data_IF_394847830890
#
_entry.id   IF_394847830890
#
_cell.length_a   1.000
_cell.length_b   1.000
_cell.length_c   1.000
_cell.angle_alpha   90.00
_cell.angle_beta   90.00
_cell.angle_gamma   90.00
#
_symmetry.space_group_name_H-M   'P 1'
#
loop_
_entity.id
_entity.type
_entity.pdbx_description
1 polymer ?
#
# COMPACT_ATOMS: atom_id res chain seq x y z
N UNK A 1 -8.41 -13.51 38.98
CA UNK A 1 -6.92 -12.77 38.53
C UNK A 1 -6.68 -11.75 38.05
N UNK A 2 -6.20 -10.54 38.58
CA UNK A 2 -6.13 -8.98 38.32
C UNK A 2 -4.49 -9.43 37.54
N UNK A 3 -4.28 -8.82 36.06
CA UNK A 3 -2.56 -9.02 35.80
C UNK A 3 -2.13 -7.77 36.39
N UNK A 4 -2.40 -7.05 37.11
CA UNK A 4 -1.87 -5.61 37.76
C UNK A 4 -1.22 -4.49 36.77
N UNK A 5 -2.21 -4.16 35.63
CA UNK A 5 -2.06 -3.63 34.72
C UNK A 5 -3.09 -2.32 34.99
N UNK A 6 -2.63 -0.87 34.85
CA UNK A 6 -3.36 0.04 34.97
C UNK A 6 -4.00 0.38 34.18
N UNK A 7 -5.24 1.22 34.14
CA UNK A 7 -6.34 1.64 32.65
C UNK A 7 -5.67 2.20 31.87
N UNK A 8 -4.35 3.28 32.16
CA UNK A 8 -3.99 3.72 31.38
C UNK A 8 -2.61 2.99 30.86
N UNK A 9 -2.43 2.19 30.76
CA UNK A 9 -1.59 0.92 30.24
C UNK A 9 -2.16 0.20 29.04
N UNK A 10 -3.36 0.51 28.90
CA UNK A 10 -4.42 0.02 27.57
C UNK A 10 -4.00 0.78 26.78
N UNK A 11 -3.15 0.63 25.70
CA UNK A 11 -3.84 1.41 24.55
C UNK A 11 -5.17 1.63 24.28
N UNK A 12 -5.44 2.80 23.84
CA UNK A 12 -7.06 3.33 23.40
C UNK A 12 -7.59 2.77 21.91
N UNK A 13 -8.65 1.65 22.03
CA UNK A 13 -9.17 0.88 20.68
C UNK A 13 -9.70 1.81 19.79
N UNK A 14 -9.12 1.92 18.81
CA UNK A 14 -9.69 2.69 17.50
C UNK A 14 -10.69 1.91 16.62
N UNK A 15 -11.54 0.88 17.40
CA UNK A 15 -12.19 0.44 16.90
C UNK A 15 -13.76 1.00 16.19
N UNK A 16 -14.22 2.32 16.64
CA UNK A 16 -15.02 3.59 16.28
C UNK A 16 -14.58 4.58 14.96
N UNK A 17 -12.93 4.78 15.13
CA UNK A 17 -12.12 5.30 14.28
C UNK A 17 -12.19 4.89 12.75
N UNK A 18 -11.49 3.18 12.96
CA UNK A 18 -11.33 2.70 11.36
C UNK A 18 -11.94 1.17 11.86
N UNK A 19 -13.03 1.11 12.35
CA UNK A 19 -13.37 -0.35 12.17
C UNK A 19 -12.61 -1.56 12.36
N UNK A 20 -13.66 -2.43 12.19
CA UNK A 20 -12.55 -3.99 12.10
C UNK A 20 -11.72 -4.23 11.20
N UNK A 21 -10.92 -4.04 11.43
CA UNK A 21 -9.24 -4.46 10.17
C UNK A 21 -9.24 -5.83 10.32
N UNK A 22 -9.65 -6.71 11.25
CA UNK A 22 -9.82 -7.99 11.35
C UNK A 22 -8.65 -8.43 11.72
N UNK A 23 -7.21 -9.46 11.00
CA UNK A 23 -5.89 -9.97 11.94
C UNK A 23 -4.92 -9.09 11.65
N UNK A 24 -5.26 -7.74 10.79
CA UNK A 24 -4.41 -6.76 11.04
C UNK A 24 -4.40 -5.99 12.45
N UNK A 25 -5.78 -5.93 12.71
CA UNK A 25 -6.01 -4.80 13.96
C UNK A 25 -5.17 -5.24 14.96
N UNK A 26 -4.81 -6.19 15.65
CA UNK A 26 -3.50 -6.28 16.74
C UNK A 26 -2.12 -5.81 16.50
N UNK A 27 -1.43 -5.44 15.26
CA UNK A 27 -0.46 -4.56 14.71
C UNK A 27 -0.67 -3.69 14.37
N UNK A 28 -1.80 -2.54 14.14
CA UNK A 28 -2.13 -1.51 14.18
C UNK A 28 -1.82 -1.09 15.32
N UNK A 29 -3.20 -1.66 16.36
CA UNK A 29 -2.69 -1.38 17.80
C UNK A 29 -1.47 -0.89 18.43
N UNK A 30 -0.47 -2.25 17.86
CA UNK A 30 0.98 -2.17 18.60
C UNK A 30 1.83 -0.88 17.51
N UNK A 31 1.42 -0.42 16.71
CA UNK A 31 2.30 0.56 15.64
C UNK A 31 1.46 1.85 16.59
N UNK A 32 0.14 1.90 17.19
CA UNK A 32 -0.27 2.91 17.76
C UNK A 32 0.26 3.01 19.55
N UNK A 33 0.83 1.93 19.98
CA UNK A 33 1.62 2.24 21.40
C UNK A 33 3.08 2.13 20.99
N UNK A 34 3.42 1.87 20.15
CA UNK A 34 4.70 1.93 19.67
C UNK A 34 5.14 4.01 19.38
N UNK A 35 3.95 4.25 18.76
CA UNK A 35 4.45 6.06 18.69
C UNK A 35 4.43 6.72 20.01
N UNK A 36 4.24 6.28 21.06
CA UNK A 36 3.97 6.83 22.27
C UNK A 36 5.20 6.08 23.11
N UNK A 37 5.51 4.71 22.85
CA UNK A 37 6.79 4.19 23.60
C UNK A 37 7.83 4.82 23.70
N UNK A 38 8.45 4.81 25.01
CA UNK A 38 9.73 4.87 25.13
C UNK A 38 10.67 4.04 25.31
N UNK A 39 12.25 4.23 25.15
CA UNK A 39 13.12 2.67 25.14
C UNK A 39 13.12 2.53 26.50
N UNK A 40 12.76 0.84 26.81
CA UNK A 40 12.86 -0.06 27.76
C UNK A 40 11.83 -0.24 28.22
N UNK A 41 10.72 0.50 28.11
CA UNK A 41 9.12 -0.17 28.05
C UNK A 41 8.90 -1.54 27.55
N UNK A 42 7.58 -2.12 28.19
CA UNK A 42 7.51 -3.26 27.39
C UNK A 42 6.23 -3.41 27.40
N UNK A 43 5.69 -3.87 25.97
CA UNK A 43 4.35 -3.80 25.32
C UNK A 43 4.25 -5.43 25.22
N UNK A 44 2.75 -6.31 25.78
CA UNK A 44 2.27 -6.81 25.52
C UNK A 44 0.88 -6.87 24.63
N UNK A 45 0.99 -7.41 23.67
CA UNK A 45 0.43 -7.59 22.43
C UNK A 45 -0.85 -9.13 22.80
N UNK A 46 -1.75 -8.44 22.99
CA UNK A 46 -2.71 -10.09 22.92
C UNK A 46 -3.99 -9.48 22.14
N UNK A 47 -4.12 -10.62 21.25
CA UNK A 47 -4.95 -11.28 19.67
C UNK A 47 -6.14 -11.87 20.57
N UNK A 48 -7.60 -12.02 20.18
CA UNK A 48 -8.62 -13.18 20.36
C UNK A 48 -9.40 -12.97 19.18
N UNK A 49 -9.85 -14.42 18.92
CA UNK A 49 -10.90 -14.42 17.69
C UNK A 49 -10.67 -15.87 17.41
N UNK A 50 -10.37 -16.31 16.13
CA UNK A 50 -10.71 -17.51 15.58
C UNK A 50 -9.20 -18.39 16.11
N UNK A 51 -8.80 -17.82 17.22
CA UNK A 51 -7.55 -18.47 17.79
C UNK A 51 -6.86 -17.12 19.02
N UNK A 52 -5.78 -17.16 19.32
CA UNK A 52 -5.12 -16.61 20.31
C UNK A 52 -3.73 -16.42 20.20
N UNK A 53 -3.19 -15.31 20.24
CA UNK A 53 -1.22 -14.76 19.85
C UNK A 53 -1.35 -14.02 20.92
N UNK A 54 -0.49 -14.20 21.90
CA UNK A 54 0.40 -13.31 22.63
C UNK A 54 1.63 -12.95 22.31
N UNK A 55 2.07 -11.25 22.03
CA UNK A 55 3.76 -11.33 21.70
C UNK A 55 4.24 -10.32 22.81
N UNK A 56 5.11 -10.76 23.65
CA UNK A 56 5.38 -9.62 24.51
C UNK A 56 7.33 -9.42 23.89
N UNK A 57 7.09 -7.84 23.93
CA UNK A 57 8.40 -6.91 23.20
C UNK A 57 8.50 -5.69 24.37
N UNK A 58 10.07 -5.62 24.23
CA UNK A 58 10.79 -4.87 24.58
C UNK A 58 11.58 -3.44 24.00
N UNK A 59 10.81 -2.30 24.28
CA UNK A 59 11.17 -1.11 23.24
C UNK A 59 12.87 -1.11 23.38
N UNK A 60 13.14 -1.04 22.15
CA UNK A 60 14.77 -0.39 21.93
C UNK A 60 14.80 1.35 21.86
N UNK A 61 16.39 1.11 21.95
CA UNK A 61 16.67 2.60 21.72
C UNK A 61 16.42 3.19 20.20
N UNK A 62 16.36 2.14 19.43
CA UNK A 62 16.00 2.26 17.67
C UNK A 62 14.97 2.66 17.75
N UNK A 63 14.01 2.71 18.59
CA UNK A 63 12.39 3.45 18.16
C UNK A 63 12.37 5.10 18.32
N UNK A 64 14.00 5.61 18.70
CA UNK A 64 13.60 7.17 18.02
C UNK A 64 14.24 7.31 16.61
N UNK A 65 14.80 6.58 15.81
CA UNK A 65 15.01 6.39 14.12
C UNK A 65 13.51 5.93 13.46
N UNK A 66 12.83 5.87 14.32
CA UNK A 66 11.28 5.38 13.44
C UNK A 66 10.33 6.68 14.19
N UNK A 67 10.12 7.53 14.95
CA UNK A 67 9.49 8.57 15.32
C UNK A 67 8.87 9.26 14.16
N UNK A 68 9.55 9.52 12.80
CA UNK A 68 9.21 10.45 12.31
C UNK A 68 8.35 9.84 11.04
N UNK A 69 8.21 8.26 11.25
CA UNK A 69 7.24 7.82 9.88
C UNK A 69 6.07 8.04 10.17
N UNK A 70 5.26 7.91 9.23
CA UNK A 70 3.73 8.00 8.98
C UNK A 70 3.25 6.73 10.21
N UNK A 71 2.80 7.27 11.17
CA UNK A 71 2.15 6.21 11.91
C UNK A 71 0.58 5.84 11.95
N UNK A 72 0.20 5.40 13.30
CA UNK A 72 -1.82 5.29 12.79
C UNK A 72 -1.68 6.74 13.39
N UNK A 73 -1.64 7.55 13.92
CA UNK A 73 -1.89 9.14 14.14
C UNK A 73 -2.19 9.80 13.06
N UNK A 74 -1.11 9.69 12.31
CA UNK A 74 -0.94 10.16 10.85
C UNK A 74 -2.02 9.78 9.59
N UNK A 75 -2.16 8.42 9.47
CA UNK A 75 -3.13 7.79 9.08
C UNK A 75 -4.75 8.08 9.28
N UNK A 76 -4.66 8.11 10.64
CA UNK A 76 -6.32 8.30 10.93
C UNK A 76 -6.26 9.73 10.31
N UNK A 77 -6.13 10.68 10.45
CA UNK A 77 -5.70 11.47 10.61
C UNK A 77 -6.08 12.41 9.01
N UNK A 78 -5.39 11.68 8.26
CA UNK A 78 -5.42 11.50 6.80
C UNK A 78 -6.40 10.87 5.86
N UNK A 79 -7.32 10.46 6.51
CA UNK A 79 -8.42 9.49 5.99
C UNK A 79 -9.72 10.09 5.52
N UNK A 80 -10.39 9.74 4.57
CA UNK A 80 -11.31 10.58 3.87
C UNK A 80 -12.06 9.45 4.34
N UNK A 81 -14.08 10.24 4.50
CA UNK A 81 -14.75 9.08 4.69
C UNK A 81 -15.21 9.27 3.66
N UNK A 82 -16.02 8.13 3.71
CA UNK A 82 -17.10 7.36 1.71
C UNK A 82 -18.33 8.06 2.56
N UNK A 83 -18.52 9.13 1.37
CA UNK A 83 -19.52 9.75 1.66
C UNK A 83 -20.85 9.15 0.86
N UNK A 84 -20.87 7.67 0.43
CA UNK A 84 -22.21 6.98 -0.15
C UNK A 84 -22.10 5.71 0.88
N UNK A 85 -23.43 5.18 0.75
CA UNK A 85 -23.24 3.59 1.57
C UNK A 85 -23.18 3.01 0.32
N UNK A 86 -23.52 3.09 -0.90
CA UNK A 86 -23.70 2.62 -2.09
C UNK A 86 -22.37 1.70 -2.39
N UNK A 87 -21.42 3.32 -1.98
CA UNK A 87 -20.19 2.80 -2.78
C UNK A 87 -19.74 2.13 -1.40
N UNK A 88 -20.11 2.36 -0.45
CA UNK A 88 -19.30 1.49 0.92
C UNK A 88 -19.57 -0.14 0.59
N UNK A 89 -21.21 -0.45 0.28
CA UNK A 89 -21.60 -1.87 0.03
C UNK A 89 -21.07 -3.01 -1.72
N UNK A 90 -20.94 -1.34 -2.15
CA UNK A 90 -19.92 -2.17 -3.32
C UNK A 90 -18.70 -2.58 -3.39
N UNK A 91 -18.22 -1.75 -2.66
CA UNK A 91 -16.32 -1.92 -2.27
C UNK A 91 -16.53 -3.36 -1.15
N UNK A 92 -17.32 -3.61 -0.54
CA UNK A 92 -17.39 -4.74 0.39
C UNK A 92 -17.96 -5.79 -0.48
N UNK A 93 -18.00 -6.03 -1.86
CA UNK A 93 -19.35 -7.20 -2.45
C UNK A 93 -20.22 -7.52 -1.89
N UNK A 94 -21.12 -6.46 -1.00
CA UNK A 94 -22.39 -6.72 -0.28
C UNK A 94 -23.65 -7.04 -1.29
N UNK A 95 -23.74 -5.88 -2.27
CA UNK A 95 -24.34 -5.26 -3.37
C UNK A 95 -23.46 -6.55 -4.63
N UNK A 96 -24.56 -6.94 -5.34
CA UNK A 96 -23.99 -7.36 -6.76
C UNK A 96 -24.76 -5.78 -7.83
N UNK A 97 -23.14 -5.49 -8.28
CA UNK A 97 -23.30 -4.76 -9.68
C UNK A 97 -23.37 -5.03 -10.76
N UNK A 98 -24.07 -4.53 -11.54
CA UNK A 98 -23.66 -4.57 -12.71
C UNK A 98 -22.73 -4.22 -13.76
N UNK A 99 -21.58 -4.78 -13.84
CA UNK A 99 -20.44 -4.01 -14.33
C UNK A 99 -20.29 -4.70 -15.60
N UNK A 100 -21.03 -4.70 -16.35
CA UNK A 100 -21.21 -4.83 -18.10
C UNK A 100 -20.12 -5.50 -18.79
N UNK A 101 -20.19 -5.87 -19.65
CA UNK A 101 -18.91 -6.96 -20.32
C UNK A 101 -17.71 -6.84 -19.90
N UNK A 102 -17.45 -5.54 -19.65
CA UNK A 102 -15.67 -5.03 -19.34
C UNK A 102 -15.53 -5.60 -18.19
N UNK A 103 -16.39 -5.70 -17.07
CA UNK A 103 -16.35 -6.05 -16.03
C UNK A 103 -16.42 -7.78 -14.96
N UNK A 104 -16.92 -8.53 -16.22
CA UNK A 104 -17.08 -10.10 -16.44
C UNK A 104 -16.13 -10.73 -16.71
N UNK A 105 -14.86 -9.76 -17.02
CA UNK A 105 -13.26 -10.67 -17.84
C UNK A 105 -12.72 -10.36 -16.45
N UNK A 106 -12.60 -11.39 -15.39
CA UNK A 106 -11.48 -11.59 -14.61
C UNK A 106 -10.32 -12.48 -14.93
N UNK A 107 -9.42 -12.04 -15.69
CA UNK A 107 -8.45 -12.67 -15.93
C UNK A 107 -7.70 -13.64 -14.44
N UNK A 108 -7.45 -14.79 -14.82
CA UNK A 108 -7.06 -15.83 -13.81
C UNK A 108 -5.83 -15.47 -12.95
N UNK A 109 -5.86 -15.42 -11.99
CA UNK A 109 -4.37 -15.02 -11.72
C UNK A 109 -3.09 -15.99 -11.54
N UNK A 110 -1.55 -15.01 -12.25
CA UNK A 110 -1.14 -15.97 -12.63
C UNK A 110 -0.25 -16.81 -11.26
N UNK A 111 -0.66 -17.66 -10.71
CA UNK A 111 0.17 -17.58 -9.16
C UNK A 111 1.85 -17.76 -9.28
N UNK A 112 2.20 -18.67 -10.32
CA UNK A 112 3.39 -19.50 -10.78
C UNK A 112 4.11 -17.84 -11.34
N UNK A 113 3.76 -16.92 -11.34
CA UNK A 113 4.44 -15.54 -11.92
C UNK A 113 4.68 -14.99 -11.00
N UNK A 114 2.92 -14.83 -10.09
CA UNK A 114 3.33 -13.79 -8.77
C UNK A 114 4.24 -14.25 -7.83
N UNK A 115 4.56 -15.59 -8.11
CA UNK A 115 5.24 -16.62 -7.13
C UNK A 115 6.96 -15.98 -7.31
N UNK A 116 7.86 -15.98 -8.74
CA UNK A 116 8.80 -15.77 -9.10
C UNK A 116 9.18 -14.06 -8.98
N UNK A 117 7.92 -13.40 -9.43
CA UNK A 117 8.03 -12.16 -9.49
C UNK A 117 7.62 -11.16 -8.32
N UNK A 118 7.21 -12.00 -7.37
CA UNK A 118 6.74 -11.05 -5.74
C UNK A 118 7.47 -10.00 -5.51
N UNK A 119 9.06 -10.20 -5.68
CA UNK A 119 9.52 -8.65 -5.46
C UNK A 119 8.94 -7.55 -6.16
N UNK A 120 8.80 -7.74 -7.22
CA UNK A 120 8.22 -6.84 -8.01
C UNK A 120 6.77 -6.55 -8.41
N UNK A 121 5.97 -7.17 -8.11
CA UNK A 121 4.37 -7.29 -7.76
C UNK A 121 4.34 -6.59 -6.27
N UNK A 122 4.87 -7.16 -5.02
CA UNK A 122 4.49 -7.25 -3.75
C UNK A 122 5.33 -5.97 -2.98
N UNK A 123 6.75 -6.08 -3.36
CA UNK A 123 7.97 -5.16 -3.10
C UNK A 123 8.17 -4.30 -3.77
N UNK A 124 7.66 -3.69 -5.18
CA UNK A 124 7.81 -2.72 -5.94
C UNK A 124 9.19 -2.89 -6.19
N UNK A 125 9.61 -3.80 -6.29
CA UNK A 125 11.03 -3.52 -6.69
C UNK A 125 11.58 -3.70 -8.39
N UNK A 126 12.34 -2.82 -8.42
CA UNK A 126 13.13 -3.24 -10.26
C UNK A 126 14.56 -3.48 -9.80
N UNK A 127 14.99 -2.60 -10.66
CA UNK A 127 16.79 -3.09 -11.03
C UNK A 127 17.18 -0.93 -10.96
N UNK A 128 18.46 -1.30 -10.45
CA UNK A 128 19.58 -0.23 -10.75
C UNK A 128 21.05 -0.66 -11.17
N UNK A 129 20.76 -0.20 -12.29
CA UNK A 129 22.47 -0.46 -13.09
C UNK A 129 23.59 -0.34 -12.41
N UNK A 130 24.76 -0.97 -11.58
CA UNK A 130 25.70 -0.81 -10.72
C UNK A 130 27.14 -0.12 -11.91
N UNK A 131 26.95 0.13 -12.86
CA UNK A 131 27.54 0.97 -14.00
C UNK A 131 27.29 2.39 -14.17
N UNK A 132 26.20 2.56 -14.38
CA UNK A 132 25.87 4.41 -14.06
C UNK A 132 24.66 4.86 -13.25
N UNK A 133 24.24 3.26 -12.36
CA UNK A 133 23.18 3.86 -11.08
C UNK A 133 22.19 4.46 -11.93
N UNK A 134 21.81 3.82 -13.08
CA UNK A 134 20.05 4.34 -13.78
C UNK A 134 19.21 3.00 -13.11
N UNK A 135 18.16 3.31 -11.97
CA UNK A 135 17.18 3.06 -11.76
C UNK A 135 15.56 2.77 -12.69
N UNK A 136 15.74 1.38 -12.83
CA UNK A 136 14.36 1.11 -13.90
C UNK A 136 13.77 -0.16 -13.00
N UNK A 137 12.02 -0.01 -13.38
CA UNK A 137 10.86 -0.61 -13.76
C UNK A 137 10.13 -0.81 -14.50
N UNK A 138 9.89 -1.84 -14.94
CA UNK A 138 10.16 -3.27 -14.06
C UNK A 138 11.61 -3.64 -14.01
N UNK A 139 11.80 -4.65 -13.03
CA UNK A 139 13.59 -5.24 -13.29
C UNK A 139 13.99 -5.44 -15.18
N UNK A 140 14.93 -5.05 -15.00
CA UNK A 140 16.14 -5.15 -16.55
C UNK A 140 17.01 -5.91 -16.23
N UNK A 141 17.39 -6.76 -17.16
CA UNK A 141 18.86 -7.37 -16.88
C UNK A 141 19.88 -6.39 -18.14
N UNK A 142 19.23 -5.56 -18.55
CA UNK A 142 20.07 -4.80 -19.98
C UNK A 142 19.84 -3.54 -19.66
N UNK A 143 20.85 -2.59 -19.01
CA UNK A 143 20.54 -1.18 -19.08
C UNK A 143 19.40 -0.34 -19.97
N UNK A 144 18.54 0.13 -19.44
CA UNK A 144 17.90 1.20 -20.80
C UNK A 144 18.36 2.43 -20.75
N UNK A 145 19.22 2.98 -19.76
CA UNK A 145 20.59 3.62 -20.03
C UNK A 145 21.48 3.72 -22.04
N UNK A 146 20.70 4.49 -23.16
CA UNK A 146 21.38 4.44 -23.97
C UNK A 146 22.82 4.50 -24.33
N UNK A 147 23.29 5.54 -23.38
CA UNK A 147 25.03 5.71 -23.03
C UNK A 147 25.69 4.23 -22.40
N UNK A 148 25.11 3.53 -21.74
CA UNK A 148 25.34 2.28 -20.90
C UNK A 148 25.43 1.11 -21.21
N UNK A 149 24.75 0.34 -22.13
CA UNK A 149 23.88 -0.79 -22.43
C UNK A 149 24.93 -2.01 -21.80
N UNK A 150 24.62 -1.97 -20.22
CA UNK A 150 25.76 -2.65 -19.41
C UNK A 150 24.55 -3.57 -19.45
N UNK A 151 24.95 -5.36 -19.12
CA UNK A 151 23.95 -6.39 -19.21
C UNK A 151 24.69 -7.11 -17.67
N UNK A 152 23.41 -7.80 -17.03
CA UNK A 152 23.36 -8.54 -15.82
C UNK A 152 24.44 -7.48 -14.65
N UNK A 153 24.54 -6.43 -15.15
CA UNK A 153 25.30 -6.03 -14.12
C UNK A 153 24.03 -4.54 -12.85
N UNK A 154 23.34 -5.62 -12.57
CA UNK A 154 21.90 -5.05 -11.87
C UNK A 154 21.80 -5.19 -10.73
N UNK A 155 21.55 -4.36 -9.68
CA UNK A 155 20.90 -4.54 -7.92
C UNK A 155 19.69 -4.73 -7.94
N UNK A 156 19.20 -5.14 -7.49
CA UNK A 156 17.45 -4.92 -7.01
C UNK A 156 17.46 -3.77 -6.35
N UNK A 157 16.30 -2.72 -6.56
CA UNK A 157 16.32 -1.46 -6.28
C UNK A 157 14.49 -1.41 -5.94
N UNK A 158 14.47 -1.13 -4.62
CA UNK A 158 12.75 -0.54 -4.29
C UNK A 158 12.38 0.71 -4.54
N UNK A 159 11.29 0.83 -5.31
CA UNK A 159 10.80 1.78 -5.26
C UNK A 159 9.64 1.96 -4.31
N UNK A 160 9.21 1.36 -3.72
CA UNK A 160 7.76 1.31 -2.62
C UNK A 160 8.09 2.80 -1.72
N UNK A 161 9.11 2.89 -1.27
CA UNK A 161 9.56 4.04 -0.70
C UNK A 161 10.05 5.32 -0.75
N UNK A 162 9.90 5.64 -2.37
CA UNK A 162 10.62 6.64 -3.29
C UNK A 162 9.30 7.30 -3.31
N UNK A 163 9.22 8.73 -3.37
CA UNK A 163 8.49 10.12 -3.85
C UNK A 163 8.51 9.67 -5.44
N UNK A 164 7.91 10.42 -6.87
CA UNK A 164 7.61 10.50 -7.62
C UNK A 164 6.98 11.64 -8.25
N UNK A 165 6.60 12.25 -8.99
CA UNK A 165 6.16 13.27 -10.27
C UNK A 165 5.11 12.47 -11.16
N UNK A 166 3.81 13.05 -11.03
CA UNK A 166 2.30 12.97 -12.11
C UNK A 166 3.05 13.28 -13.28
N UNK A 167 3.57 12.35 -14.42
CA UNK A 167 4.09 13.18 -15.96
C UNK A 167 2.58 13.27 -16.25
N UNK A 168 1.67 12.06 -16.72
CA UNK A 168 0.55 12.25 -16.89
C UNK A 168 -0.22 11.63 -16.90
N UNK A 169 -1.76 11.66 -16.85
CA UNK A 169 -2.78 11.04 -16.27
C UNK A 169 -4.16 11.10 -16.97
N UNK A 170 -4.96 10.21 -16.97
CA UNK A 170 -6.55 10.13 -17.68
C UNK A 170 -7.39 9.55 -16.89
N UNK A 171 -8.46 10.26 -17.34
CA UNK A 171 -9.45 9.28 -16.82
C UNK A 171 -10.43 8.18 -17.46
N UNK A 172 -10.82 7.27 -17.48
CA UNK A 172 -11.38 6.67 -17.90
C UNK A 172 -12.53 5.94 -17.81
N UNK A 173 -13.44 6.20 -18.55
CA UNK A 173 -14.99 6.05 -17.96
C UNK A 173 -15.59 5.07 -18.54
N UNK A 174 -15.01 4.40 -19.26
CA UNK A 174 -15.27 3.42 -20.46
C UNK A 174 -14.72 1.86 -19.54
N UNK A 175 -13.42 1.94 -18.78
CA UNK A 175 -12.78 0.85 -18.34
C UNK A 175 -13.51 0.46 -17.06
N UNK A 176 -14.22 -0.84 -16.18
CA UNK A 176 -14.72 -0.89 -15.65
C UNK A 176 -13.38 -1.04 -14.60
N UNK A 177 -14.34 0.54 -13.38
CA UNK A 177 -13.63 0.49 -11.75
C UNK A 177 -14.72 0.62 -10.82
N UNK A 178 -14.64 -0.24 -10.01
CA UNK A 178 -15.28 0.05 -9.17
C UNK A 178 -16.36 1.27 -8.27
N UNK A 179 -15.27 2.24 -8.73
CA UNK A 179 -14.79 3.64 -8.88
C UNK A 179 -15.13 4.33 -9.72
N UNK A 180 -15.99 4.81 -10.60
CA UNK A 180 -15.57 5.03 -11.73
C UNK A 180 -15.18 7.08 -11.58
N UNK A 181 -14.18 7.33 -12.26
CA UNK A 181 -13.31 6.65 -13.37
C UNK A 181 -12.40 6.41 -13.46
N UNK A 182 -12.02 5.35 -13.79
CA UNK A 182 -10.87 4.60 -13.59
C UNK A 182 -9.76 5.50 -13.75
N UNK A 183 -8.74 5.97 -13.05
CA UNK A 183 -8.09 7.18 -12.92
C UNK A 183 -6.37 6.20 -12.95
N UNK A 184 -5.84 6.40 -14.15
CA UNK A 184 -4.75 5.80 -14.32
C UNK A 184 -3.30 6.91 -14.46
N UNK A 185 -1.88 7.07 -14.37
CA UNK A 185 -1.26 7.36 -15.27
C UNK A 185 0.17 7.40 -15.29
N UNK A 186 0.92 8.10 -15.79
CA UNK A 186 2.48 7.92 -15.58
C UNK A 186 3.23 8.42 -14.28
N UNK A 187 3.79 7.39 -13.99
CA UNK A 187 4.65 8.31 -12.76
C UNK A 187 6.24 8.13 -12.97
N UNK A 188 7.03 9.49 -12.76
CA UNK A 188 8.26 9.41 -12.91
C UNK A 188 8.78 9.22 -11.55
N UNK A 189 9.65 8.23 -10.87
CA UNK A 189 10.50 8.83 -9.85
C UNK A 189 11.55 9.41 -9.58
N UNK A 190 11.95 9.59 -8.32
CA UNK A 190 13.13 10.56 -7.99
C UNK A 190 14.41 9.57 -8.06
N UNK A 191 15.41 10.29 -9.01
CA UNK A 191 16.41 9.51 -9.15
C UNK A 191 16.11 8.67 -10.36
N UNK A 192 14.86 8.49 -11.38
CA UNK A 192 15.06 7.99 -12.73
C UNK A 192 14.07 6.62 -12.07
N UNK A 193 13.61 5.87 -13.28
CA UNK A 193 12.48 5.42 -13.42
C UNK A 193 11.28 5.53 -13.67
N UNK A 194 10.39 4.67 -14.19
CA UNK A 194 8.93 5.35 -15.13
C UNK A 194 8.19 4.26 -15.16
N UNK A 195 7.04 4.12 -14.69
CA UNK A 195 5.84 3.11 -14.57
C UNK A 195 4.72 4.03 -14.76
N UNK A 196 3.50 2.94 -15.27
CA UNK A 196 1.82 3.57 -14.98
C UNK A 196 1.34 2.94 -14.02
N UNK A 197 0.89 3.64 -13.02
CA UNK A 197 0.16 3.15 -12.33
C UNK A 197 -1.85 3.61 -12.25
N UNK A 198 -2.58 2.96 -11.90
CA UNK A 198 -3.27 3.49 -11.19
C UNK A 198 -3.66 4.52 -10.19
N UNK A 199 -4.12 5.38 -9.75
CA UNK A 199 -4.75 6.77 -9.12
C UNK A 199 -5.29 6.10 -8.20
N UNK A 200 -4.95 6.86 -6.83
CA UNK A 200 -5.91 6.59 -5.77
C UNK A 200 -6.50 7.21 -4.60
N UNK A 201 -7.01 7.25 -3.71
CA UNK A 201 -7.61 8.78 -2.77
C UNK A 201 -7.32 10.19 -3.55
N UNK A 202 -7.64 9.76 -4.33
CA UNK A 202 -7.95 11.32 -5.13
C UNK A 202 -9.51 11.40 -6.24
N UNK A 203 -9.88 12.56 -6.47
CA UNK A 203 -10.87 13.00 -7.64
C UNK A 203 -10.00 12.97 -8.81
N UNK A 204 -10.62 12.76 -10.34
CA UNK A 204 -9.77 13.57 -11.32
C UNK A 204 -9.55 15.33 -11.70
N UNK A 205 -10.49 15.79 -11.12
CA UNK A 205 -10.50 17.04 -11.15
C UNK A 205 -9.12 17.72 -10.27
N UNK A 206 -8.89 17.03 -8.77
CA UNK A 206 -7.69 17.38 -8.14
C UNK A 206 -6.50 17.14 -8.65
N UNK A 207 -6.30 16.42 -9.51
CA UNK A 207 -5.02 16.10 -10.27
C UNK A 207 -4.41 16.95 -11.14
N UNK A 208 -3.21 17.18 -11.35
CA UNK A 208 -2.44 18.07 -12.22
C UNK A 208 -1.08 17.52 -12.95
N UNK A 209 -0.84 17.68 -13.61
CA UNK A 209 0.67 17.13 -14.23
C UNK A 209 1.80 17.75 -13.52
N UNK A 210 2.78 17.06 -13.06
CA UNK A 210 3.59 17.80 -11.76
C UNK A 210 3.58 17.62 -10.68
N UNK A 211 2.29 17.08 -10.48
CA UNK A 211 2.32 16.90 -8.77
C UNK A 211 2.67 16.35 -8.43
N UNK A 212 3.01 16.08 -7.21
CA UNK A 212 3.98 15.04 -6.30
C UNK A 212 2.90 13.76 -5.66
N UNK A 213 3.32 12.74 -5.85
CA UNK A 213 2.85 11.50 -5.46
C UNK A 213 3.42 10.42 -4.91
N UNK A 214 2.93 9.40 -4.00
CA UNK A 214 3.46 8.45 -3.40
C UNK A 214 2.83 7.57 -3.41
N UNK A 215 3.78 6.09 -3.42
CA UNK A 215 3.11 4.80 -3.61
C UNK A 215 2.62 4.13 -2.46
N UNK A 216 1.34 3.83 -2.97
CA UNK A 216 0.33 2.79 -1.94
C UNK A 216 0.19 1.53 -2.33
N UNK A 217 0.13 0.77 -1.38
CA UNK A 217 -0.11 -0.61 -1.75
C UNK A 217 -1.36 -0.75 -1.15
N UNK A 218 -2.19 -1.58 -2.08
CA UNK A 218 -3.81 -1.46 -2.60
C UNK A 218 -4.45 -3.24 -2.69
N UNK A 219 -5.48 -3.47 -2.48
CA UNK A 219 -6.23 -4.50 -3.34
C UNK A 219 -6.20 -3.73 -5.01
N UNK A 220 -5.66 -4.49 -5.85
CA UNK A 220 -6.05 -4.13 -7.30
C UNK A 220 -7.43 -5.07 -7.49
N UNK A 221 -7.60 -6.03 -7.59
CA UNK A 221 -8.87 -7.22 -8.31
C UNK A 221 -8.78 -8.31 -7.03
N UNK A 222 -9.98 -8.75 -6.90
CA UNK A 222 -10.65 -9.86 -6.44
C UNK A 222 -11.00 -10.87 -7.42
N UNK A 223 -9.86 -12.47 -7.36
CA UNK A 223 -10.56 -13.38 -8.65
C UNK A 223 -11.15 -14.38 -7.67
N UNK A 224 -12.75 -13.77 -7.59
CA UNK A 224 -13.70 -14.92 -7.01
C UNK A 224 -13.98 -15.78 -6.99
N UNK A 225 -13.71 -16.25 -8.30
CA UNK A 225 -13.69 -17.89 -8.82
C UNK A 225 -12.39 -18.68 -7.59
N UNK A 226 -11.49 -18.27 -7.67
CA UNK A 226 -10.53 -18.80 -6.90
C UNK A 226 -10.25 -18.48 -5.84
N UNK A 227 -10.97 -17.31 -5.01
CA UNK A 227 -11.04 -17.06 -3.54
C UNK A 227 -9.90 -16.28 -3.66
N UNK A 228 -8.92 -15.54 -4.28
CA UNK A 228 -7.81 -14.75 -4.80
C UNK A 228 -7.76 -13.07 -4.53
N UNK A 229 -7.17 -12.43 -3.62
CA UNK A 229 -7.17 -11.40 -3.50
C UNK A 229 -5.83 -10.65 -4.36
N UNK A 230 -6.03 -10.16 -5.26
CA UNK A 230 -4.59 -9.52 -5.87
C UNK A 230 -4.33 -8.23 -5.39
N UNK A 231 -3.02 -8.06 -4.56
CA UNK A 231 -2.68 -7.12 -4.29
C UNK A 231 -1.85 -5.88 -5.25
N UNK A 232 -1.45 -4.82 -5.44
CA UNK A 232 -0.32 -4.03 -6.13
C UNK A 232 -0.14 -2.52 -5.47
N UNK A 233 1.07 -2.10 -6.16
CA UNK A 233 1.01 -0.82 -5.64
C UNK A 233 -0.18 0.31 -6.43
N UNK A 234 -0.64 1.25 -6.11
CA UNK A 234 -1.10 2.21 -6.62
C UNK A 234 -0.48 3.88 -6.62
N UNK A 235 -0.65 4.73 -7.09
CA UNK A 235 -0.19 6.01 -7.01
C UNK A 235 -1.08 7.19 -5.85
N UNK A 236 -0.75 8.03 -5.19
CA UNK A 236 -1.79 8.35 -4.54
C UNK A 236 -0.99 9.89 -4.33
N UNK A 237 -1.94 11.10 -4.56
CA UNK A 237 -1.30 11.97 -3.98
C UNK A 237 -0.99 12.18 -2.37
N UNK A 238 0.49 13.08 -2.54
CA UNK A 238 0.95 13.12 -0.66
C UNK A 238 -0.02 13.25 0.25
N UNK A 239 -0.39 12.40 1.30
CA UNK A 239 -1.10 12.85 2.04
C UNK A 239 -0.67 13.35 3.21
N UNK A 240 -1.36 14.74 3.57
CA UNK A 240 -0.80 15.50 4.84
C UNK A 240 -1.27 14.81 6.10
#
# INVERSE_FOLDING_TARGET
MRLGFELGQIQDHMFTSIGHTGTAYPLMMLVAALEDAKPGDKILVASYGNGSDALFLQVTKEIEKARDRRGMKKHVASKKDLGSYEKYVTFREILDIDTGGRGEEIAGTQLSTLWRERRMVLGLCGSKCRRCGTPQYPPQEICANPKCGAINEMDSYRFSDRQGILFTYTGDVLAFSPSPPAIYGTVNFDGGGRWMFDLNDCELDALQVGMPVEMSFRRKYHDAPRGIYGYFWKATPIRV
#
